data_IF_611186139043
#
_entry.id   IF_611186139043
#
_cell.length_a   1.000
_cell.length_b   1.000
_cell.length_c   1.000
_cell.angle_alpha   90.00
_cell.angle_beta   90.00
_cell.angle_gamma   90.00
#
_symmetry.space_group_name_H-M   'P 1'
#
loop_
_entity.id
_entity.type
_entity.pdbx_description
1 polymer ?
#
# COMPACT_ATOMS: atom_id res chain seq x y z
N UNK A 1 2.96 -6.96 -1.63
CA UNK A 1 2.70 -5.19 -1.65
C UNK A 1 1.57 -4.62 -2.34
N UNK A 2 1.57 -4.10 -1.71
CA UNK A 2 0.58 -2.91 -2.42
C UNK A 2 0.58 -2.72 -3.86
N UNK A 3 -0.47 -2.59 -4.93
CA UNK A 3 -0.42 -2.58 -6.52
C UNK A 3 0.19 -4.13 -7.32
N UNK A 4 0.99 -4.80 -6.51
CA UNK A 4 1.42 -5.73 -6.98
C UNK A 4 0.91 -7.40 -7.13
N UNK A 5 -0.55 -7.21 -6.36
CA UNK A 5 -1.22 -8.65 -6.26
C UNK A 5 -3.12 -8.04 -6.68
N UNK A 6 -4.09 -8.53 -6.50
CA UNK A 6 -5.53 -9.02 -6.71
C UNK A 6 -5.87 -7.86 -6.04
N UNK A 7 -5.59 -7.00 -4.89
CA UNK A 7 -7.06 -5.99 -4.30
C UNK A 7 -6.82 -5.03 -5.18
N UNK A 8 -8.15 -4.60 -5.63
CA UNK A 8 -9.08 -3.08 -6.15
C UNK A 8 -8.59 -2.16 -4.74
N UNK A 9 -7.25 -1.34 -4.97
CA UNK A 9 -6.59 -0.23 -3.97
C UNK A 9 -7.63 0.88 -4.07
N UNK A 10 -7.89 1.12 -5.03
CA UNK A 10 -9.58 2.33 -5.17
C UNK A 10 -10.50 2.31 -4.54
N UNK A 11 -11.57 1.16 -5.04
CA UNK A 11 -12.31 0.84 -4.25
C UNK A 11 -12.20 0.63 -2.31
N UNK A 12 -11.01 0.34 -1.89
CA UNK A 12 -10.70 -0.11 -0.74
C UNK A 12 -10.34 1.46 -0.02
N UNK A 13 -9.80 2.09 -0.46
CA UNK A 13 -9.34 3.33 0.15
C UNK A 13 -10.79 4.51 -0.32
N UNK A 14 -11.70 4.63 -1.24
CA UNK A 14 -12.40 5.12 -1.17
C UNK A 14 -13.77 4.72 -0.21
N UNK A 15 -13.71 3.33 0.22
CA UNK A 15 -14.82 2.79 1.63
C UNK A 15 -13.84 3.65 2.26
N UNK A 16 -13.11 3.71 2.85
CA UNK A 16 -12.35 4.38 4.29
C UNK A 16 -12.72 5.39 4.32
N UNK A 17 -12.72 6.55 3.02
CA UNK A 17 -12.83 7.61 2.84
C UNK A 17 -14.26 8.53 3.09
N UNK A 18 -15.34 7.64 2.57
CA UNK A 18 -16.47 7.63 2.88
C UNK A 18 -17.30 7.52 3.95
N UNK A 19 -16.14 6.92 4.44
CA UNK A 19 -16.75 6.76 6.57
C UNK A 19 -16.06 7.64 7.30
N UNK A 20 -15.40 8.45 6.64
CA UNK A 20 -14.07 9.36 6.99
C UNK A 20 -13.47 8.97 8.35
N UNK A 21 -12.33 8.01 7.81
CA UNK A 21 -11.56 7.44 8.39
C UNK A 21 -10.21 8.59 8.53
N UNK A 22 -9.74 8.54 9.06
CA UNK A 22 -8.58 10.14 9.54
C UNK A 22 -7.50 9.96 10.11
N UNK A 23 -7.31 8.19 9.74
CA UNK A 23 -6.29 7.89 10.66
C UNK A 23 -5.00 7.22 9.31
N UNK A 24 -4.10 6.39 10.30
CA UNK A 24 -3.11 6.07 9.49
C UNK A 24 -3.34 4.61 8.24
N UNK A 25 -2.58 4.79 7.39
CA UNK A 25 -2.72 3.77 6.32
C UNK A 25 -1.47 3.21 6.51
N UNK A 26 -1.06 2.18 7.49
CA UNK A 26 0.48 1.54 7.73
C UNK A 26 0.78 0.32 6.22
N UNK A 27 1.64 0.05 6.01
CA UNK A 27 2.41 -0.51 4.69
C UNK A 27 3.17 -1.59 5.77
N UNK A 28 2.93 -2.76 4.91
CA UNK A 28 3.66 -4.10 5.70
C UNK A 28 3.52 -5.07 4.32
N UNK A 29 4.79 -5.71 4.26
CA UNK A 29 4.77 -7.30 3.35
C UNK A 29 6.09 -7.74 3.54
N UNK A 30 5.95 -8.94 3.52
CA UNK A 30 7.11 -10.27 3.40
C UNK A 30 6.91 -11.07 1.99
N UNK A 31 7.16 -10.29 0.96
CA UNK A 31 7.15 -10.65 -0.26
C UNK A 31 9.05 -10.95 -0.60
N UNK A 32 8.35 -12.77 -0.78
CA UNK A 32 10.11 -13.27 -1.08
C UNK A 32 10.66 -13.14 -2.50
N UNK A 33 10.19 -12.24 -2.86
CA UNK A 33 11.28 -11.87 -4.53
C UNK A 33 11.76 -10.11 -3.60
N UNK A 34 11.14 -9.80 -2.82
CA UNK A 34 11.44 -8.12 -2.24
C UNK A 34 12.49 -8.56 -0.66
N UNK A 35 12.84 -9.63 -0.51
CA UNK A 35 13.77 -9.88 0.94
C UNK A 35 14.68 -9.23 0.85
N UNK A 36 15.08 -9.40 2.13
CA UNK A 36 16.79 -8.47 2.84
C UNK A 36 16.39 -7.02 2.80
N UNK A 37 17.19 -6.31 3.24
CA UNK A 37 17.29 -4.75 3.87
C UNK A 37 16.78 -4.31 2.69
N UNK A 38 17.24 -4.29 1.37
CA UNK A 38 17.29 -3.24 0.58
C UNK A 38 15.95 -4.20 0.00
N UNK A 39 16.08 -4.41 -0.49
CA UNK A 39 14.41 -5.45 -0.78
C UNK A 39 13.02 -4.98 -0.03
N UNK A 40 13.29 -4.93 1.25
CA UNK A 40 12.17 -4.52 2.48
C UNK A 40 11.97 -3.55 2.21
N UNK A 41 12.87 -2.18 1.71
CA UNK A 41 12.97 -0.64 1.45
C UNK A 41 12.29 -0.74 0.35
N UNK A 42 12.87 -1.43 -0.73
CA UNK A 42 12.13 -1.28 -1.93
C UNK A 42 10.69 -1.82 -2.66
N UNK A 43 10.34 -2.78 -1.37
CA UNK A 43 8.78 -3.38 -1.59
C UNK A 43 7.64 -2.25 -0.88
N UNK A 44 8.27 -1.91 0.29
CA UNK A 44 8.02 -0.27 0.93
C UNK A 44 7.48 0.91 -0.24
N UNK A 45 8.71 1.08 -0.98
CA UNK A 45 8.58 2.39 -1.41
C UNK A 45 7.22 2.06 -2.82
N UNK A 46 7.54 0.71 -3.74
CA UNK A 46 6.66 0.43 -4.42
C UNK A 46 4.87 0.45 -3.73
N UNK A 47 4.76 -0.12 -2.76
CA UNK A 47 3.45 -0.08 -2.05
C UNK A 47 3.46 1.54 -1.88
N UNK A 48 4.14 2.10 -1.10
CA UNK A 48 3.80 3.72 -0.83
C UNK A 48 3.04 4.54 -2.48
N UNK A 49 4.13 4.24 -3.34
CA UNK A 49 3.72 5.13 -4.58
C UNK A 49 2.92 4.20 -4.98
N UNK A 50 1.88 3.26 -4.86
CA UNK A 50 0.69 3.21 -5.70
C UNK A 50 -0.26 3.29 -4.79
N UNK A 51 -0.01 3.38 -3.68
CA UNK A 51 -0.85 3.87 -2.51
C UNK A 51 -1.65 5.41 -2.78
N UNK A 52 -0.26 6.26 -2.88
CA UNK A 52 0.13 7.47 -2.98
C UNK A 52 -0.62 8.04 -3.81
N UNK A 53 -1.29 7.25 -4.83
CA UNK A 53 -2.24 8.01 -6.15
C UNK A 53 -4.09 8.24 -5.55
N UNK A 54 -4.06 7.20 -4.47
CA UNK A 54 -5.52 7.60 -4.23
C UNK A 54 -6.04 8.42 -3.23
N UNK A 55 -4.71 8.37 -2.37
CA UNK A 55 -4.55 9.31 -0.84
C UNK A 55 -4.75 11.11 -1.35
N UNK A 56 -5.11 11.60 -0.91
CA UNK A 56 -5.62 13.54 -0.65
C UNK A 56 -4.54 14.14 -0.60
#
# INVERSE_FOLDING_TARGET
IPGLGDIDWKRFISALQDQGYDYVLSIEHEDPVYHGVEGFRKGLIIGLRHLSQFLP
#
